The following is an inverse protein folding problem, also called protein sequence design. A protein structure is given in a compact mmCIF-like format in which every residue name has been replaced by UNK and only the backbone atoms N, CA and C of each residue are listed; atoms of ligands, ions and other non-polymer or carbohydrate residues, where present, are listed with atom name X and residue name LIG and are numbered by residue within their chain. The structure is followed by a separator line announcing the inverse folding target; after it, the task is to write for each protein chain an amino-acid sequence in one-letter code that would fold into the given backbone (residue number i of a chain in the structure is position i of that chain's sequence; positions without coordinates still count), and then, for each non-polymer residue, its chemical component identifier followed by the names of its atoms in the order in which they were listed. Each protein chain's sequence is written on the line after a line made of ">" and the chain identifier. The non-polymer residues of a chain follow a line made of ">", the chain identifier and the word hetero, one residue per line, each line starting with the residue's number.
data_IF_285512123701
#
_entry.id   IF_285512123701
#
_cell.length_a   1.000
_cell.length_b   1.000
_cell.length_c   1.000
_cell.angle_alpha   90.00
_cell.angle_beta   90.00
_cell.angle_gamma   90.00
#
_symmetry.space_group_name_H-M   'P 1'
#
loop_
_entity.id
_entity.type
_entity.pdbx_description
1 polymer ?
#
# COMPACT_ATOMS: atom_id res chain seq x y z
N UNK A 1 44.15 -26.76 21.80
CA UNK A 1 45.36 -26.25 20.92
C UNK A 1 45.63 -26.75 19.75
N UNK A 2 45.58 -26.36 18.49
CA UNK A 2 45.50 -27.22 17.45
C UNK A 2 46.58 -26.42 16.91
N UNK A 3 48.10 -27.19 16.30
CA UNK A 3 49.11 -26.32 16.31
C UNK A 3 49.34 -26.54 14.50
N UNK A 4 48.50 -25.49 14.22
CA UNK A 4 49.22 -25.22 12.50
C UNK A 4 49.91 -24.28 12.18
N UNK A 5 51.02 -25.31 11.27
CA UNK A 5 52.13 -24.69 10.34
C UNK A 5 51.41 -22.71 9.98
N UNK A 6 52.67 -22.13 9.85
CA UNK A 6 52.38 -20.37 9.68
C UNK A 6 51.67 -20.70 8.10
N UNK A 7 51.66 -21.64 7.07
CA UNK A 7 50.69 -21.66 5.80
C UNK A 7 49.74 -21.81 6.19
N UNK A 8 49.06 -22.93 7.29
CA UNK A 8 47.42 -23.29 7.34
C UNK A 8 46.74 -22.08 7.91
N UNK A 9 47.60 -21.03 8.68
CA UNK A 9 46.56 -20.18 9.15
C UNK A 9 45.45 -19.27 7.95
N UNK A 10 46.89 -19.26 7.18
CA UNK A 10 45.69 -18.17 6.31
C UNK A 10 44.84 -18.83 5.48
N UNK A 11 44.36 -20.07 5.10
CA UNK A 11 43.48 -20.40 4.67
C UNK A 11 42.48 -20.89 5.54
N UNK A 12 42.60 -21.34 6.95
CA UNK A 12 41.25 -20.97 7.79
C UNK A 12 40.37 -19.55 8.00
N UNK A 13 41.79 -18.75 7.96
CA UNK A 13 40.95 -17.40 7.81
C UNK A 13 39.95 -17.32 6.48
N UNK A 14 40.08 -17.32 5.25
CA UNK A 14 39.78 -17.18 4.17
C UNK A 14 38.41 -18.38 4.54
N UNK A 15 38.15 -19.70 4.97
CA UNK A 15 37.17 -20.15 5.50
C UNK A 15 36.32 -19.84 6.31
N UNK A 16 36.92 -19.07 7.71
CA UNK A 16 35.99 -18.19 8.31
C UNK A 16 34.89 -17.06 7.60
N UNK A 17 35.51 -16.74 6.85
CA UNK A 17 34.88 -15.19 6.11
C UNK A 17 34.11 -15.66 5.42
N UNK A 18 34.60 -16.75 4.57
CA UNK A 18 33.58 -17.36 3.60
C UNK A 18 32.05 -17.87 4.17
N UNK A 19 32.44 -18.38 5.75
CA UNK A 19 31.29 -18.92 6.67
C UNK A 19 30.54 -17.80 7.05
N UNK A 20 31.17 -16.79 7.92
CA UNK A 20 30.34 -15.41 7.41
C UNK A 20 30.04 -14.60 6.70
N UNK A 21 30.10 -14.70 5.65
CA UNK A 21 29.48 -14.00 4.63
C UNK A 21 28.44 -14.88 4.22
N UNK A 22 28.43 -16.04 4.23
CA UNK A 22 27.16 -17.09 4.07
C UNK A 22 26.21 -16.67 4.79
N UNK A 23 26.46 -16.63 6.25
CA UNK A 23 25.86 -16.57 7.45
C UNK A 23 25.09 -15.12 7.15
N UNK A 24 25.77 -13.98 6.92
CA UNK A 24 24.90 -12.83 6.86
C UNK A 24 23.67 -13.05 5.22
N UNK A 25 24.06 -13.42 4.39
CA UNK A 25 23.60 -13.96 3.75
C UNK A 25 21.98 -14.36 3.49
N UNK A 26 22.13 -15.89 4.38
CA UNK A 26 21.38 -16.45 5.21
C UNK A 26 20.40 -15.46 5.98
N UNK A 27 21.22 -14.72 6.92
CA UNK A 27 20.27 -13.60 7.31
C UNK A 27 19.31 -12.67 6.77
N UNK A 28 20.05 -12.05 5.67
CA UNK A 28 19.31 -10.94 4.70
C UNK A 28 18.46 -11.48 3.95
N UNK A 29 18.34 -12.92 3.89
CA UNK A 29 17.85 -13.71 2.85
C UNK A 29 16.42 -14.10 3.40
N UNK A 30 16.37 -14.26 5.05
CA UNK A 30 15.28 -14.80 5.65
C UNK A 30 14.67 -13.26 6.07
N UNK A 31 15.65 -12.47 6.43
CA UNK A 31 14.72 -11.26 6.96
C UNK A 31 13.87 -10.55 6.17
N UNK A 32 14.55 -10.64 4.78
CA UNK A 32 13.91 -9.78 3.65
C UNK A 32 12.76 -10.70 2.99
N UNK A 33 12.32 -11.97 3.44
CA UNK A 33 11.25 -12.78 3.14
C UNK A 33 9.93 -12.88 4.09
N UNK A 34 10.16 -11.80 5.32
CA UNK A 34 8.85 -11.83 6.32
C UNK A 34 8.37 -10.79 5.96
N UNK A 35 8.02 -9.89 4.49
CA UNK A 35 7.66 -9.32 4.47
C UNK A 35 6.57 -9.33 2.82
N UNK A 36 6.43 -10.14 2.55
CA UNK A 36 5.86 -11.08 1.24
C UNK A 36 4.52 -11.19 2.14
N UNK A 37 2.96 -10.74 1.50
CA UNK A 37 2.19 -10.37 2.49
C UNK A 37 1.51 -12.09 2.27
N UNK A 38 1.35 -12.51 3.52
CA UNK A 38 0.90 -14.23 3.26
C UNK A 38 -0.54 -13.82 3.49
N UNK A 39 -1.30 -14.05 1.61
CA UNK A 39 -2.53 -13.99 1.60
C UNK A 39 -3.31 -14.92 1.84
N UNK A 40 -3.37 -14.69 3.56
CA UNK A 40 -4.59 -15.23 3.90
C UNK A 40 -5.83 -14.07 3.81
N UNK A 41 -6.31 -14.80 2.37
CA UNK A 41 -7.45 -13.90 2.13
C UNK A 41 -8.53 -14.57 2.95
N UNK A 42 -9.00 -13.88 3.67
CA UNK A 42 -9.74 -13.84 5.18
C UNK A 42 -10.80 -14.86 4.32
N UNK A 43 -10.90 -16.04 5.27
CA UNK A 43 -11.83 -16.98 5.27
C UNK A 43 -13.59 -16.57 4.67
N UNK A 44 -14.18 -16.45 3.18
CA UNK A 44 -15.52 -16.10 3.33
C UNK A 44 -16.19 -16.88 4.45
N UNK A 45 -17.29 -15.82 4.99
CA UNK A 45 -17.67 -16.08 6.07
C UNK A 45 -18.89 -17.36 5.44
N UNK A 46 -20.08 -17.60 5.71
CA UNK A 46 -20.93 -18.37 5.06
C UNK A 46 -21.72 -17.56 5.73
N UNK A 47 -22.14 -16.57 5.06
CA UNK A 47 -23.35 -15.47 5.17
C UNK A 47 -24.41 -16.26 5.41
N UNK A 48 -25.47 -16.14 6.66
CA UNK A 48 -26.87 -16.65 6.49
C UNK A 48 -27.70 -16.37 5.50
N UNK A 49 -28.57 -17.36 4.68
CA UNK A 49 -29.36 -17.34 3.93
C UNK A 49 -30.69 -15.44 4.76
N UNK A 50 -30.58 -15.28 5.48
CA UNK A 50 -31.59 -14.44 6.01
C UNK A 50 -30.76 -12.79 5.71
N UNK A 51 -29.76 -12.68 5.58
CA UNK A 51 -28.81 -11.36 5.60
C UNK A 51 -27.74 -11.31 4.01
N UNK A 52 -28.38 -12.18 3.21
CA UNK A 52 -27.42 -12.22 2.27
C UNK A 52 -27.83 -10.19 1.21
N UNK A 53 -29.01 -10.36 1.47
CA UNK A 53 -29.25 -9.22 0.41
C UNK A 53 -28.76 -8.00 0.90
N UNK A 54 -28.53 -7.82 2.99
CA UNK A 54 -28.06 -6.68 3.53
C UNK A 54 -26.13 -6.93 2.83
N UNK A 55 -25.59 -8.55 3.02
CA UNK A 55 -24.56 -8.69 2.34
C UNK A 55 -24.19 -7.82 0.85
N UNK A 56 -24.88 -8.29 0.31
CA UNK A 56 -25.07 -7.85 -1.27
C UNK A 56 -24.31 -6.71 -1.84
N UNK A 57 -25.70 -6.03 -0.73
CA UNK A 57 -25.51 -4.78 -0.84
C UNK A 57 -24.28 -3.67 -0.72
N UNK A 58 -23.92 -4.51 0.81
CA UNK A 58 -22.68 -3.95 1.28
C UNK A 58 -21.53 -4.20 0.44
N UNK A 59 -21.27 -5.16 -0.24
CA UNK A 59 -20.36 -5.67 -0.76
C UNK A 59 -20.35 -4.98 -1.77
N UNK A 60 -21.31 -4.72 -2.80
CA UNK A 60 -21.28 -3.97 -3.89
C UNK A 60 -21.07 -2.09 -3.92
N UNK A 61 -21.40 -1.46 -2.82
CA UNK A 61 -21.05 -0.77 -2.46
C UNK A 61 -19.87 -0.76 -1.79
N UNK A 62 -18.99 -1.38 -1.37
CA UNK A 62 -17.63 -0.94 -1.18
C UNK A 62 -17.11 -1.34 -1.89
N UNK A 63 -17.07 -2.33 -3.01
CA UNK A 63 -16.42 -2.47 -4.56
C UNK A 63 -16.11 -1.10 -5.10
N UNK A 64 -17.05 -0.85 -5.20
CA UNK A 64 -17.35 0.82 -5.80
C UNK A 64 -16.56 1.97 -4.90
N UNK A 65 -16.12 2.01 -3.76
CA UNK A 65 -15.79 3.10 -3.43
C UNK A 65 -14.34 2.41 -3.35
N UNK A 66 -14.20 1.23 -3.34
CA UNK A 66 -12.87 0.67 -3.58
C UNK A 66 -12.20 1.28 -4.88
N UNK A 67 -13.09 0.97 -6.15
CA UNK A 67 -12.97 1.01 -7.97
C UNK A 67 -12.55 2.72 -7.77
N UNK A 68 -13.64 3.64 -6.97
CA UNK A 68 -13.23 4.87 -7.36
C UNK A 68 -12.02 5.24 -6.36
N UNK A 69 -11.87 4.85 -5.34
CA UNK A 69 -10.48 5.16 -4.78
C UNK A 69 -9.38 4.90 -5.69
N UNK A 70 -9.10 3.36 -6.61
CA UNK A 70 -7.92 3.03 -6.59
C UNK A 70 -8.02 4.15 -8.31
N UNK A 71 -8.76 4.24 -9.08
CA UNK A 71 -9.10 5.74 -9.68
C UNK A 71 -8.70 6.96 -9.55
N UNK A 72 -8.93 7.01 -8.57
CA UNK A 72 -7.97 8.27 -7.81
C UNK A 72 -6.43 8.20 -7.41
N UNK A 73 -5.92 6.99 -6.81
CA UNK A 73 -4.62 6.56 -6.94
C UNK A 73 -3.98 6.96 -8.39
N UNK A 74 -4.75 6.30 -8.94
CA UNK A 74 -4.12 6.09 -10.45
C UNK A 74 -4.01 7.48 -11.05
N UNK A 75 -5.09 8.61 -11.05
CA UNK A 75 -4.93 9.97 -11.55
C UNK A 75 -4.07 10.61 -10.97
N UNK A 76 -3.44 10.55 -9.55
CA UNK A 76 -3.00 11.38 -8.89
C UNK A 76 -1.33 11.20 -8.83
N UNK A 77 -0.86 9.32 -9.80
CA UNK A 77 0.09 9.33 -9.97
C UNK A 77 0.80 8.58 -8.38
N UNK A 78 -0.37 7.73 -7.88
CA UNK A 78 0.21 6.86 -6.49
C UNK A 78 -1.13 7.22 -5.36
N UNK A 79 -1.37 8.52 -5.08
CA UNK A 79 -1.80 9.31 -4.00
C UNK A 79 -3.29 9.33 -3.59
N UNK A 80 -3.99 8.91 -3.22
CA UNK A 80 -5.09 9.44 -2.36
C UNK A 80 -5.34 10.64 -1.76
N UNK A 81 -4.48 11.65 -1.20
CA UNK A 81 -4.43 13.00 -0.68
C UNK A 81 -3.19 13.63 -1.07
N UNK A 82 -3.10 14.30 -2.40
CA UNK A 82 -2.16 15.52 -2.52
C UNK A 82 -1.64 16.46 -2.17
N UNK A 83 -2.88 16.92 -0.90
CA UNK A 83 -1.96 18.08 0.08
C UNK A 83 -0.65 18.65 0.17
N UNK A 84 0.02 17.25 0.47
CA UNK A 84 1.67 17.47 0.79
C UNK A 84 2.33 17.26 -0.56
N UNK A 85 1.57 17.52 -1.58
CA UNK A 85 2.57 17.78 -2.92
C UNK A 85 2.30 19.03 -3.48
N UNK A 86 3.48 19.32 -3.53
CA UNK A 86 3.77 21.04 -3.95
C UNK A 86 4.34 20.93 -5.66
N UNK A 87 3.29 21.97 -6.04
CA UNK A 87 3.43 21.97 -7.69
C UNK A 87 4.15 23.92 -8.23
N UNK A 88 4.80 23.84 -8.72
CA UNK A 88 5.13 25.02 -9.68
C UNK A 88 4.70 25.65 -10.30
N UNK A 89 4.01 26.41 -10.92
CA UNK A 89 3.58 26.65 -12.36
C UNK A 89 4.63 27.08 -12.78
N UNK A 90 5.74 27.92 -12.49
CA UNK A 90 6.44 29.04 -12.95
C UNK A 90 7.53 28.31 -13.35
N UNK A 91 8.19 27.43 -12.64
CA UNK A 91 9.83 26.58 -12.52
C UNK A 91 8.76 25.35 -12.15
N UNK A 92 8.26 24.78 -13.17
CA UNK A 92 7.99 23.16 -12.95
C UNK A 92 8.82 21.82 -11.96
N UNK A 93 10.15 22.30 -12.12
CA UNK A 93 11.53 21.84 -11.23
C UNK A 93 11.85 22.17 -10.12
N UNK A 94 10.81 23.32 -9.27
CA UNK A 94 10.87 23.72 -8.14
C UNK A 94 9.73 22.87 -7.42
N UNK A 95 9.29 21.93 -8.50
CA UNK A 95 7.79 21.24 -7.51
C UNK A 95 8.10 19.38 -8.03
N UNK A 96 7.27 18.99 -6.91
CA UNK A 96 7.60 16.89 -6.91
C UNK A 96 5.94 16.80 -7.30
N UNK A 97 5.15 17.70 -8.01
CA UNK A 97 3.89 17.75 -8.91
C UNK A 97 3.67 18.36 -9.83
N UNK A 98 2.78 18.05 -10.79
CA UNK A 98 2.02 18.90 -11.70
C UNK A 98 0.86 18.93 -11.70
N UNK A 99 0.24 20.57 -11.54
CA UNK A 99 -0.88 20.59 -11.20
C UNK A 99 -2.15 21.16 -12.21
N UNK A 100 -3.10 20.03 -12.90
CA UNK A 100 -3.34 20.33 -14.29
C UNK A 100 -4.63 21.09 -13.74
N UNK A 101 -5.38 21.30 -13.12
CA UNK A 101 -6.55 22.00 -12.25
C UNK A 101 -6.57 22.58 -10.96
N UNK A 102 -6.97 23.64 -10.15
CA UNK A 102 -7.11 23.54 -8.43
C UNK A 102 -7.29 22.28 -7.93
N UNK A 103 -6.27 21.91 -6.87
CA UNK A 103 -6.12 21.05 -5.89
C UNK A 103 -6.16 19.66 -6.66
N UNK A 104 -5.48 19.54 -8.31
CA UNK A 104 -5.71 17.97 -8.78
C UNK A 104 -3.83 18.41 -9.08
N UNK A 105 -3.22 17.58 -7.85
CA UNK A 105 -1.92 17.24 -8.40
C UNK A 105 -1.78 16.35 -8.66
N UNK A 106 -0.60 15.74 -9.72
CA UNK A 106 -0.11 14.12 -10.17
C UNK A 106 1.54 14.21 -9.61
N UNK A 107 1.34 13.35 -8.91
CA UNK A 107 3.14 13.38 -8.36
C UNK A 107 3.58 13.01 -10.01
N UNK A 108 5.15 13.49 -9.65
CA UNK A 108 6.23 13.10 -10.73
C UNK A 108 7.08 11.75 -9.41
N UNK A 109 6.86 10.51 -10.32
CA UNK A 109 7.86 9.71 -10.10
C UNK A 109 8.83 9.72 -9.50
N UNK A 110 9.07 10.31 -10.78
CA UNK A 110 10.71 10.64 -10.68
C UNK A 110 11.37 12.47 -11.20
N UNK A 111 11.81 12.68 -10.57
CA UNK A 111 11.70 14.41 -10.61
C UNK A 111 13.29 15.23 -10.06
N UNK A 112 13.85 16.39 -11.01
CA UNK A 112 15.13 16.95 -10.52
C UNK A 112 14.70 17.61 -9.17
N UNK A 113 15.59 17.45 -8.24
CA UNK A 113 15.02 17.79 -6.68
C UNK A 113 15.87 19.30 -6.62
N UNK A 114 17.14 19.32 -7.13
CA UNK A 114 18.28 20.68 -7.82
C UNK A 114 17.71 21.59 -8.45
N UNK A 115 17.87 22.63 -7.92
CA UNK A 115 17.52 23.44 -9.22
C UNK A 115 18.21 23.29 -10.86
N UNK A 116 17.52 24.08 -11.89
CA UNK A 116 17.70 23.93 -13.17
C UNK A 116 19.08 24.17 -13.54
N UNK A 117 19.92 25.43 -12.74
CA UNK A 117 21.06 25.33 -13.01
C UNK A 117 22.53 24.87 -12.41
N UNK A 118 21.92 23.37 -11.86
CA UNK A 118 22.96 22.62 -10.93
C UNK A 118 24.26 21.93 -12.07
N UNK A 119 25.19 22.46 -11.86
CA UNK A 119 26.46 21.39 -12.20
C UNK A 119 26.91 20.06 -11.99
N UNK A 120 26.04 20.09 -10.31
CA UNK A 120 25.14 18.39 -10.21
C UNK A 120 24.23 18.08 -9.54
N UNK A 121 23.45 17.56 -10.59
CA UNK A 121 22.05 17.78 -10.37
C UNK A 121 21.50 16.32 -9.28
N UNK A 122 20.95 16.54 -8.71
CA UNK A 122 20.12 15.57 -7.56
C UNK A 122 18.42 15.20 -8.24
N UNK A 123 18.33 13.93 -8.14
CA UNK A 123 17.32 13.46 -8.32
C UNK A 123 16.53 12.61 -7.03
N UNK A 124 15.21 13.02 -7.18
CA UNK A 124 14.32 12.39 -6.36
C UNK A 124 12.90 11.67 -6.64
N UNK A 125 12.44 10.86 -5.75
CA UNK A 125 11.11 9.83 -6.69
C UNK A 125 10.37 10.21 -5.36
N UNK A 126 8.90 10.24 -5.79
CA UNK A 126 7.86 10.19 -5.30
C UNK A 126 6.91 9.02 -5.76
N UNK A 127 7.16 7.92 -5.49
CA UNK A 127 6.24 6.28 -5.64
C UNK A 127 6.27 6.46 -4.55
N UNK A 128 5.06 5.92 -3.98
CA UNK A 128 4.67 5.54 -2.97
C UNK A 128 4.82 3.95 -3.06
N UNK A 129 4.95 3.22 -1.82
CA UNK A 129 4.89 2.15 -1.20
C UNK A 129 3.51 1.55 -1.71
N UNK A 130 3.63 0.22 -1.84
CA UNK A 130 1.92 -0.68 -2.03
C UNK A 130 1.52 -0.24 -0.83
N UNK A 131 1.87 -0.67 0.55
CA UNK A 131 1.55 -0.62 1.63
C UNK A 131 0.98 0.40 2.08
N UNK A 132 1.71 1.66 1.70
CA UNK A 132 0.94 3.10 1.76
C UNK A 132 -0.09 3.46 0.73
N UNK A 133 -0.30 3.17 -0.21
CA UNK A 133 -1.91 2.79 -0.85
C UNK A 133 -2.80 2.31 -0.18
N UNK A 134 -2.05 0.81 -0.17
CA UNK A 134 -3.05 0.10 0.99
C UNK A 134 -3.55 0.59 1.78
N UNK A 135 -3.36 1.24 3.21
CA UNK A 135 -3.69 2.20 4.14
C UNK A 135 -4.42 3.13 3.28
N UNK A 136 -3.89 3.77 2.69
CA UNK A 136 -4.74 5.20 2.23
C UNK A 136 -6.07 4.86 1.59
N UNK A 137 -6.12 3.24 0.67
CA UNK A 137 -7.75 2.70 0.39
C UNK A 137 -8.38 2.46 1.29
N UNK A 138 -7.76 1.51 2.23
CA UNK A 138 -8.58 0.97 3.56
C UNK A 138 -8.91 2.58 4.40
N UNK A 139 -8.26 3.33 4.38
CA UNK A 139 -8.86 5.08 4.56
C UNK A 139 -9.75 5.34 3.85
N UNK A 140 -9.74 5.41 3.28
CA UNK A 140 -10.55 5.97 2.16
C UNK A 140 -12.11 5.17 2.03
N UNK A 141 -11.81 4.08 1.85
CA UNK A 141 -13.00 3.24 1.87
C UNK A 141 -14.32 3.68 3.33
N UNK A 142 -13.28 3.55 4.77
CA UNK A 142 -13.67 3.44 5.78
C UNK A 142 -14.23 5.01 6.45
N UNK A 143 -13.38 6.14 5.14
CA UNK A 143 -14.25 7.12 5.48
C UNK A 143 -15.42 7.80 4.90
N UNK A 144 -15.50 6.85 3.66
CA UNK A 144 -16.88 7.75 2.80
C UNK A 144 -17.97 5.94 2.86
N UNK A 145 -17.35 5.17 3.73
CA UNK A 145 -18.13 3.95 4.18
C UNK A 145 -19.86 4.15 4.55
N UNK A 146 -19.92 5.09 5.25
CA UNK A 146 -21.04 6.19 5.70
C UNK A 146 -22.06 6.25 4.08
N UNK A 147 -21.81 6.25 2.86
CA UNK A 147 -22.64 6.10 2.18
C UNK A 147 -23.32 4.86 1.26
N UNK A 148 -22.08 4.12 1.81
CA UNK A 148 -23.11 2.89 1.99
C UNK A 148 -24.26 2.16 2.81
N UNK A 149 -24.15 3.05 4.18
CA UNK A 149 -25.04 2.71 5.38
C UNK A 149 -26.58 3.28 4.50
N UNK A 150 -26.05 4.71 4.25
CA UNK A 150 -27.58 5.14 3.46
C UNK A 150 -28.58 4.55 2.53
N UNK A 151 -27.83 3.72 2.00
CA UNK A 151 -28.47 2.14 0.68
C UNK A 151 -28.93 1.57 1.75
N UNK A 152 -28.87 1.08 2.72
CA UNK A 152 -29.59 -0.12 3.98
C UNK A 152 -30.73 0.45 4.25
N UNK A 153 -30.77 1.73 4.19
CA UNK A 153 -32.46 2.36 4.57
C UNK A 153 -33.04 2.08 3.09
N UNK A 154 -32.53 1.95 2.24
CA UNK A 154 -34.11 1.23 0.99
C UNK A 154 -34.67 0.06 1.16
N UNK A 155 -33.70 -1.13 2.09
CA UNK A 155 -34.02 -2.19 2.60
C UNK A 155 -35.64 -2.01 3.28
N UNK A 156 -36.68 -2.58 3.33
CA UNK A 156 -38.06 -2.01 4.03
C UNK A 156 -38.30 -2.78 4.79
N UNK A 157 -37.87 -4.21 4.78
CA UNK A 157 -37.74 -5.28 5.82
C UNK A 157 -37.06 -5.49 6.91
N UNK A 158 -35.62 -4.70 6.89
CA UNK A 158 -35.01 -4.45 8.09
C UNK A 158 -34.30 -3.75 8.57
N UNK A 159 -34.05 -4.01 9.82
CA UNK A 159 -33.76 -3.13 10.61
C UNK A 159 -32.37 -3.26 11.74
N UNK A 160 -31.34 -2.63 10.70
CA UNK A 160 -29.88 -2.63 10.91
C UNK A 160 -29.70 -1.24 12.07
N UNK A 161 -28.77 -2.15 13.42
CA UNK A 161 -28.52 -1.17 14.34
C UNK A 161 -26.77 -1.92 14.43
N UNK A 162 -26.06 -0.64 14.70
CA UNK A 162 -24.73 -0.54 14.65
C UNK A 162 -24.60 -1.59 15.74
N UNK A 163 -23.53 -2.17 16.09
CA UNK A 163 -23.30 -3.01 17.04
C UNK A 163 -21.67 -2.77 17.76
N UNK A 164 -20.44 -1.69 16.82
CA UNK A 164 -19.14 -1.75 17.06
C UNK A 164 -19.08 -0.74 15.23
N UNK A 165 -17.68 -1.05 15.38
CA UNK A 165 -17.05 0.11 14.33
C UNK A 165 -16.58 -0.97 13.57
N UNK A 166 -17.08 -0.68 11.42
CA UNK A 166 -16.48 -1.25 11.00
C UNK A 166 -14.78 -1.79 10.41
N UNK A 167 -14.51 -2.40 10.01
CA UNK A 167 -13.50 -2.60 9.39
C UNK A 167 -12.88 -2.61 7.75
N UNK A 168 -11.87 -2.23 7.13
CA UNK A 168 -11.75 -2.55 5.41
C UNK A 168 -10.57 -3.18 5.57
N UNK A 169 -9.92 -4.72 4.99
CA UNK A 169 -9.10 -4.82 4.96
C UNK A 169 -8.60 -4.80 3.50
N UNK A 170 -7.65 -3.71 2.52
CA UNK A 170 -7.46 -4.21 1.03
C UNK A 170 -6.27 -4.97 0.97
N UNK A 171 -6.29 -6.24 0.23
CA UNK A 171 -5.44 -7.12 -0.42
C UNK A 171 -4.92 -7.10 -1.85
N UNK A 172 -4.02 -6.51 -1.88
CA UNK A 172 -2.93 -6.71 -3.38
C UNK A 172 -2.47 -8.22 -3.91
N UNK A 173 -3.22 -8.71 -5.34
CA UNK A 173 -2.52 -9.62 -5.44
C UNK A 173 -2.15 -9.48 -6.91
N UNK A 174 -1.13 -10.60 -7.75
CA UNK A 174 -1.13 -10.42 -8.99
C UNK A 174 -1.79 -9.99 -9.65
N UNK A 175 -2.95 -10.28 -9.76
CA UNK A 175 -4.07 -10.21 -10.50
C UNK A 175 -5.37 -9.44 -10.34
N UNK A 176 -5.33 -9.63 -9.18
CA UNK A 176 -6.67 -8.54 -8.32
C UNK A 176 -6.63 -8.52 -7.17
N UNK A 177 -7.40 -6.65 -6.64
CA UNK A 177 -7.38 -6.25 -5.73
C UNK A 177 -8.64 -7.01 -4.73
N UNK A 178 -8.40 -7.46 -3.71
CA UNK A 178 -9.44 -7.69 -2.70
C UNK A 178 -10.15 -6.66 -1.71
N UNK A 179 -11.31 -6.33 -1.51
CA UNK A 179 -11.42 -5.65 -0.21
C UNK A 179 -12.16 -6.16 0.76
N UNK A 180 -12.04 -6.37 2.05
CA UNK A 180 -12.60 -7.22 2.80
C UNK A 180 -12.98 -6.15 3.92
N UNK A 181 -14.50 -6.35 4.07
CA UNK A 181 -15.58 -5.19 4.79
C UNK A 181 -15.63 -6.59 6.14
N UNK A 182 -15.20 -6.16 7.58
CA UNK A 182 -16.14 -6.48 8.63
C UNK A 182 -16.69 -5.59 9.26
N UNK A 183 -18.24 -5.72 9.31
CA UNK A 183 -19.34 -5.28 9.62
C UNK A 183 -20.26 -6.08 10.77
N UNK A 184 -19.53 -5.38 12.16
CA UNK A 184 -20.77 -5.56 13.44
C UNK A 184 -21.96 -5.25 13.38
#
# INVERSE_FOLDING_TARGET
>A
MILLDEKGQLTVFIIIGLAILLLIGILIYYSTREQGPVSELPAISIVPSEVVEVSDLLSACVKDLTITGLIHVGQSGGYLNTRELNSNPVNPTDGDSLEFFPNNKIAYWSFMNSKNDCVSCSFSDKIPSLDKIRTDLENYVLANFNTCKDQLNSLSDWRVKETGSPSVKIVFTDAEVGAYLTYP
#
